data_IF_942372333058
#
_entry.id   IF_942372333058
#
_cell.length_a   1.000
_cell.length_b   1.000
_cell.length_c   1.000
_cell.angle_alpha   90.00
_cell.angle_beta   90.00
_cell.angle_gamma   90.00
#
_symmetry.space_group_name_H-M   'P 1'
#
loop_
_entity.id
_entity.type
_entity.pdbx_description
1 polymer ?
#
# COMPACT_ATOMS: atom_id res chain seq x y z
N UNK A 1 39.37 -20.84 24.95
CA UNK A 1 38.32 -20.73 24.88
C UNK A 1 37.10 -20.03 24.54
N UNK A 2 37.67 -18.95 24.04
CA UNK A 2 36.70 -17.94 23.41
C UNK A 2 36.58 -17.39 21.94
N UNK A 3 37.04 -18.99 21.14
CA UNK A 3 37.01 -18.73 19.87
C UNK A 3 35.23 -18.75 19.31
N UNK A 4 35.02 -19.84 20.13
CA UNK A 4 33.08 -19.95 19.33
C UNK A 4 32.21 -18.96 19.51
N UNK A 5 32.60 -18.52 21.21
CA UNK A 5 31.95 -16.82 21.93
C UNK A 5 31.93 -15.81 20.67
N UNK A 6 33.47 -15.51 20.39
CA UNK A 6 33.34 -14.27 19.42
C UNK A 6 33.27 -15.00 18.02
N UNK A 7 32.90 -16.08 17.36
CA UNK A 7 32.60 -16.63 16.34
C UNK A 7 31.13 -16.79 15.95
N UNK A 8 29.73 -16.67 17.35
CA UNK A 8 29.08 -16.44 17.11
C UNK A 8 28.10 -15.21 17.29
N UNK A 9 29.44 -14.25 18.08
CA UNK A 9 28.78 -12.25 17.94
C UNK A 9 29.20 -11.99 16.64
N UNK A 10 30.17 -12.10 16.32
CA UNK A 10 30.38 -11.77 14.57
C UNK A 10 29.09 -12.39 13.44
N UNK A 11 28.78 -13.66 13.75
CA UNK A 11 27.38 -13.74 12.85
C UNK A 11 26.37 -13.58 13.05
N UNK A 12 25.75 -12.85 14.38
CA UNK A 12 25.05 -11.96 14.84
C UNK A 12 24.91 -10.96 14.44
N UNK A 13 26.18 -10.41 14.42
CA UNK A 13 26.39 -8.72 14.08
C UNK A 13 26.80 -8.72 12.55
N UNK A 14 26.86 -9.97 12.01
CA UNK A 14 26.75 -9.93 10.09
C UNK A 14 25.42 -9.90 9.82
N UNK A 15 24.61 -10.72 10.22
CA UNK A 15 23.36 -11.09 9.99
C UNK A 15 22.42 -10.18 10.46
N UNK A 16 22.69 -9.13 11.65
CA UNK A 16 22.54 -8.17 12.14
C UNK A 16 22.27 -7.10 11.05
N UNK A 17 23.57 -6.77 10.57
CA UNK A 17 23.49 -5.86 10.03
C UNK A 17 22.84 -5.75 8.36
N UNK A 18 23.20 -6.70 8.23
CA UNK A 18 22.06 -7.07 6.54
C UNK A 18 20.27 -6.94 7.04
N UNK A 19 20.11 -7.29 7.81
CA UNK A 19 18.58 -7.24 8.20
C UNK A 19 18.57 -5.91 8.83
N UNK A 20 19.22 -4.85 9.42
CA UNK A 20 18.69 -3.15 9.03
C UNK A 20 19.04 -2.83 8.12
N UNK A 21 20.09 -3.46 7.61
CA UNK A 21 20.13 -2.43 5.98
C UNK A 21 18.74 -2.79 5.28
N UNK A 22 18.44 -3.89 5.18
CA UNK A 22 16.93 -4.36 4.72
C UNK A 22 15.93 -3.97 5.07
N UNK A 23 15.58 -3.48 6.05
CA UNK A 23 14.47 -2.57 6.67
C UNK A 23 14.52 -1.07 6.54
N UNK A 24 15.93 -1.07 6.41
CA UNK A 24 15.72 0.99 5.99
C UNK A 24 15.74 0.71 4.56
N UNK A 25 16.23 -0.28 3.71
CA UNK A 25 15.61 -0.26 2.32
C UNK A 25 14.19 -0.14 2.20
N UNK A 26 13.76 -1.04 2.72
CA UNK A 26 12.17 -1.29 2.70
C UNK A 26 11.48 0.75 3.46
N UNK A 27 12.29 1.05 4.52
CA UNK A 27 11.59 2.27 4.73
C UNK A 27 11.70 3.35 4.00
N UNK A 28 12.92 3.29 3.13
CA UNK A 28 13.43 4.86 2.07
C UNK A 28 12.08 4.34 0.97
N UNK A 29 12.09 2.69 0.48
CA UNK A 29 10.64 2.52 -0.37
C UNK A 29 9.41 3.27 0.05
N UNK A 30 9.20 2.89 1.46
CA UNK A 30 7.90 3.29 1.67
C UNK A 30 8.06 4.84 1.86
N UNK A 31 8.76 5.44 2.11
CA UNK A 31 8.76 7.02 2.22
C UNK A 31 8.66 7.03 0.39
N UNK A 32 9.27 6.72 -0.22
CA UNK A 32 9.33 7.25 -1.71
C UNK A 32 8.10 7.21 -2.17
N UNK A 33 7.47 5.86 -1.80
CA UNK A 33 6.22 6.00 -2.04
C UNK A 33 4.88 6.79 -1.68
N UNK A 34 5.56 6.92 -0.62
CA UNK A 34 4.70 8.25 0.05
C UNK A 34 4.95 9.67 -0.50
N UNK A 35 6.03 9.78 -0.96
CA UNK A 35 6.12 11.06 -1.31
C UNK A 35 5.62 11.09 -2.64
N UNK A 36 5.85 10.19 -3.20
CA UNK A 36 5.09 9.63 -4.86
C UNK A 36 3.79 10.31 -4.86
N UNK A 37 3.35 9.56 -4.06
CA UNK A 37 2.17 9.75 -3.89
C UNK A 37 1.20 11.43 -3.38
N UNK A 38 1.94 12.12 -3.09
CA UNK A 38 1.95 13.25 -2.45
C UNK A 38 2.10 14.18 -3.34
N UNK A 39 2.93 14.22 -4.02
CA UNK A 39 3.81 15.06 -4.86
C UNK A 39 3.59 14.71 -6.32
N UNK A 40 3.09 13.83 -6.67
CA UNK A 40 2.51 13.07 -7.78
C UNK A 40 0.86 12.75 -6.98
N UNK A 41 0.26 12.77 -6.64
CA UNK A 41 -1.22 12.53 -6.99
C UNK A 41 -1.52 12.98 -8.47
N UNK A 42 -1.17 11.96 -9.06
CA UNK A 42 -1.87 11.10 -9.84
C UNK A 42 -3.36 10.88 -9.20
N UNK A 43 -4.24 12.05 -9.38
CA UNK A 43 -5.85 12.08 -8.87
C UNK A 43 -6.08 10.72 -8.74
N UNK A 44 -6.00 10.01 -7.97
CA UNK A 44 -5.52 8.44 -7.68
C UNK A 44 -6.88 7.51 -8.54
N UNK A 45 -6.42 7.50 -9.93
CA UNK A 45 -7.44 6.81 -11.07
C UNK A 45 -8.40 6.18 -10.09
N UNK A 46 -9.31 6.63 -10.14
CA UNK A 46 -10.67 6.47 -9.65
C UNK A 46 -10.67 5.05 -10.07
N UNK A 47 -10.12 4.04 -8.98
CA UNK A 47 -10.21 2.78 -8.83
C UNK A 47 -11.27 2.59 -7.92
N UNK A 48 -12.15 3.00 -8.41
CA UNK A 48 -13.55 1.92 -8.49
C UNK A 48 -13.96 1.75 -6.81
N UNK A 49 -13.86 2.64 -6.53
CA UNK A 49 -15.39 2.42 -5.90
C UNK A 49 -16.67 2.25 -6.77
N UNK A 50 -16.50 1.60 -7.90
CA UNK A 50 -17.19 0.88 -8.80
C UNK A 50 -17.28 -0.67 -8.51
N UNK A 51 -18.08 -1.33 -8.35
CA UNK A 51 -19.98 -1.52 -8.26
C UNK A 51 -20.17 -1.84 -7.01
N UNK A 52 -21.54 -0.42 -6.81
CA UNK A 52 -22.72 -1.08 -6.04
C UNK A 52 -23.34 0.50 -5.86
N UNK A 53 -22.95 2.09 -6.20
CA UNK A 53 -23.69 2.88 -5.69
C UNK A 53 -24.08 3.71 -6.97
N UNK A 54 -23.32 3.60 -7.77
CA UNK A 54 -23.38 4.66 -9.10
C UNK A 54 -24.63 3.58 -10.06
N UNK A 55 -24.11 2.13 -10.52
CA UNK A 55 -25.26 1.47 -11.06
C UNK A 55 -26.81 1.21 -10.23
N UNK A 56 -26.64 1.07 -8.83
CA UNK A 56 -27.95 1.28 -8.40
C UNK A 56 -28.50 2.90 -8.71
N UNK A 57 -28.23 3.99 -8.26
CA UNK A 57 -28.77 5.30 -8.58
C UNK A 57 -28.89 5.46 -9.85
N UNK A 58 -28.10 4.79 -10.81
CA UNK A 58 -28.80 4.68 -12.08
C UNK A 58 -29.92 4.08 -12.58
N UNK A 59 -30.06 2.77 -11.97
CA UNK A 59 -31.32 2.12 -12.00
C UNK A 59 -32.32 2.72 -11.12
N UNK A 60 -32.45 3.34 -10.11
CA UNK A 60 -33.56 3.64 -9.29
C UNK A 60 -33.74 5.21 -10.10
N UNK A 61 -32.98 5.71 -10.72
CA UNK A 61 -33.29 6.94 -11.77
C UNK A 61 -34.00 7.04 -12.57
N UNK A 62 -33.56 5.55 -13.66
CA UNK A 62 -34.28 4.84 -14.50
C UNK A 62 -35.76 4.61 -14.12
N UNK A 63 -36.29 3.87 -13.38
CA UNK A 63 -37.05 3.02 -12.43
C UNK A 63 -38.40 4.61 -12.13
N UNK A 64 -37.12 5.35 -11.80
CA UNK A 64 -38.67 6.52 -11.03
C UNK A 64 -38.94 7.12 -12.01
N UNK A 65 -38.24 7.82 -13.15
CA UNK A 65 -38.89 8.08 -14.38
C UNK A 65 -39.93 7.58 -15.26
N UNK A 66 -39.70 5.74 -14.97
CA UNK A 66 -40.63 4.74 -15.55
C UNK A 66 -41.75 5.33 -14.48
N UNK A 67 -41.78 4.89 -13.57
CA UNK A 67 -43.20 4.96 -12.78
C UNK A 67 -43.52 6.49 -12.43
N UNK A 68 -42.71 7.45 -13.11
CA UNK A 68 -43.91 9.01 -12.94
C UNK A 68 -44.57 9.17 -14.28
N UNK A 69 -44.17 8.29 -15.48
CA UNK A 69 -44.81 8.14 -16.55
C UNK A 69 -46.40 7.52 -16.45
N UNK A 70 -46.37 6.24 -15.50
CA UNK A 70 -47.88 6.22 -15.08
C UNK A 70 -48.56 6.63 -14.37
#
# INVERSE_FOLDING_TARGET
MNLIGEGFIFMLVGMGMVFIFLVLMILVMNVSAGIISRFFPEKAAEESSAGSGSEKSKLAAVIAIAKSRQ
#
